data_IF_232544567019
#
_entry.id   IF_232544567019
#
_cell.length_a   1.000
_cell.length_b   1.000
_cell.length_c   1.000
_cell.angle_alpha   90.00
_cell.angle_beta   90.00
_cell.angle_gamma   90.00
#
_symmetry.space_group_name_H-M   'P 1'
#
loop_
_entity.id
_entity.type
_entity.pdbx_description
1 polymer ?
#
# COMPACT_ATOMS: atom_id res chain seq x y z
N UNK A 1 1.84 18.65 -12.34
CA UNK A 1 2.19 17.99 -11.32
C UNK A 1 0.89 18.53 -10.75
N UNK A 2 0.07 17.67 -9.81
CA UNK A 2 -0.61 18.12 -8.93
C UNK A 2 0.30 17.83 -7.99
N UNK A 3 0.15 18.49 -6.80
CA UNK A 3 0.92 19.41 -5.68
C UNK A 3 0.89 18.53 -4.50
N UNK A 4 1.99 17.50 -5.04
CA UNK A 4 2.54 16.10 -4.34
C UNK A 4 2.91 17.67 -3.19
N UNK A 5 3.43 17.64 -1.46
CA UNK A 5 3.55 18.18 -1.07
C UNK A 5 5.19 17.25 -0.47
N UNK A 6 6.35 17.76 -0.31
CA UNK A 6 7.30 16.88 0.36
C UNK A 6 6.78 16.69 2.21
N UNK A 7 6.45 15.56 2.55
CA UNK A 7 5.84 15.02 3.74
C UNK A 7 7.30 15.11 4.66
N UNK A 8 8.53 15.38 4.51
CA UNK A 8 9.65 15.41 5.23
C UNK A 8 9.92 17.17 5.82
N UNK A 9 9.92 17.15 6.81
CA UNK A 9 10.35 15.78 8.01
C UNK A 9 8.99 16.31 8.81
N UNK A 10 8.57 14.71 8.90
CA UNK A 10 7.46 14.47 9.88
C UNK A 10 6.69 15.20 10.85
N UNK A 11 5.39 15.37 11.06
CA UNK A 11 4.52 16.31 11.77
C UNK A 11 4.98 15.49 13.21
N UNK A 12 4.68 14.55 12.91
CA UNK A 12 4.61 13.68 14.26
C UNK A 12 5.52 12.50 14.20
N UNK A 13 6.50 11.58 15.29
CA UNK A 13 6.26 10.15 15.06
C UNK A 13 5.09 9.51 15.66
N UNK A 14 4.19 9.42 14.65
CA UNK A 14 3.23 8.15 14.79
C UNK A 14 3.29 7.19 14.94
N UNK A 15 2.17 5.99 16.07
CA UNK A 15 2.09 4.86 16.23
C UNK A 15 1.40 4.15 14.84
N UNK A 16 1.84 3.41 14.38
CA UNK A 16 1.56 2.22 13.16
C UNK A 16 1.02 1.31 13.81
N UNK A 17 -0.11 0.40 13.53
CA UNK A 17 -0.28 -0.66 14.05
C UNK A 17 -0.52 -1.16 12.77
N UNK A 18 -0.03 -2.50 12.56
CA UNK A 18 0.08 -3.40 11.60
C UNK A 18 -0.54 -4.95 11.92
N UNK A 19 -1.02 -5.29 11.14
CA UNK A 19 -1.92 -6.75 11.51
C UNK A 19 -1.64 -7.09 9.79
N UNK A 20 -0.16 -7.98 10.10
CA UNK A 20 0.80 -8.26 8.65
C UNK A 20 1.08 -9.66 8.49
N UNK A 21 1.48 -10.24 7.41
CA UNK A 21 2.34 -11.93 7.34
C UNK A 21 3.26 -11.46 8.10
N UNK A 22 3.93 -12.68 8.75
CA UNK A 22 5.26 -13.14 9.48
C UNK A 22 6.53 -13.12 8.53
N UNK A 23 6.29 -13.19 7.44
CA UNK A 23 7.21 -13.26 6.04
C UNK A 23 8.10 -11.50 6.27
N UNK A 24 7.49 -10.48 6.01
CA UNK A 24 7.52 -9.54 5.90
C UNK A 24 7.26 -8.47 6.97
N UNK A 25 6.95 -8.82 8.21
CA UNK A 25 6.83 -8.12 9.41
C UNK A 25 7.98 -7.61 9.35
N UNK A 26 9.42 -7.77 9.85
CA UNK A 26 10.83 -7.01 10.22
C UNK A 26 10.88 -6.04 9.27
N UNK A 27 10.47 -6.07 7.62
CA UNK A 27 10.53 -5.42 6.77
C UNK A 27 10.03 -4.21 6.71
N UNK A 28 8.97 -4.34 7.41
CA UNK A 28 7.61 -3.56 7.56
C UNK A 28 7.85 -2.38 8.85
N UNK A 29 8.31 -3.29 10.08
CA UNK A 29 8.70 -2.89 11.38
C UNK A 29 9.69 -1.79 10.87
N UNK A 30 10.91 -2.20 10.31
CA UNK A 30 12.01 -1.59 9.84
C UNK A 30 12.08 -0.06 8.99
N UNK A 31 11.04 -1.16 8.14
CA UNK A 31 10.53 0.80 6.77
C UNK A 31 9.57 1.83 7.77
N UNK A 32 8.73 1.26 8.74
CA UNK A 32 7.98 2.48 9.32
C UNK A 32 8.91 3.21 10.14
N UNK A 33 9.80 2.51 10.95
CA UNK A 33 11.23 3.08 11.34
C UNK A 33 12.15 4.30 10.64
N UNK A 34 12.13 3.83 9.66
CA UNK A 34 13.60 4.71 8.66
C UNK A 34 12.41 5.77 8.23
N UNK A 35 11.29 5.67 8.50
CA UNK A 35 10.37 7.34 7.61
C UNK A 35 10.55 8.06 9.24
N UNK A 36 10.43 7.50 10.39
CA UNK A 36 10.25 8.51 11.90
C UNK A 36 9.30 7.97 12.84
N UNK A 37 8.42 6.89 11.86
CA UNK A 37 7.39 6.67 12.66
C UNK A 37 7.55 5.20 13.82
N UNK A 38 6.60 4.91 14.81
CA UNK A 38 6.80 3.62 15.71
C UNK A 38 5.88 2.52 15.15
N UNK A 39 6.22 1.19 14.75
CA UNK A 39 5.45 0.13 14.26
C UNK A 39 4.99 -0.69 15.55
N UNK A 40 4.02 -1.37 15.49
CA UNK A 40 3.25 -2.31 16.28
C UNK A 40 2.77 -2.97 15.99
N UNK A 41 3.09 -4.66 16.00
CA UNK A 41 2.74 -6.03 14.82
C UNK A 41 1.88 -6.94 15.44
N UNK A 42 0.78 -6.08 16.49
CA UNK A 42 0.26 -6.89 17.60
C UNK A 42 -1.54 -7.07 16.26
N UNK A 43 -1.39 -8.80 16.58
CA UNK A 43 -2.35 -9.74 16.10
C UNK A 43 -3.10 -10.80 17.07
N UNK A 44 -2.96 -10.76 18.09
CA UNK A 44 -4.05 -11.48 19.07
C UNK A 44 -5.11 -10.45 19.34
N UNK A 45 -6.10 -11.25 19.06
CA UNK A 45 -7.88 -10.85 19.36
C UNK A 45 -7.64 -10.05 20.99
N UNK A 46 -7.23 -10.59 21.65
CA UNK A 46 -7.16 -10.40 23.17
C UNK A 46 -6.47 -9.19 23.35
N UNK A 47 -5.30 -8.64 22.61
CA UNK A 47 -4.44 -7.08 22.69
C UNK A 47 -4.51 -5.93 21.35
N UNK A 48 -5.23 -6.80 20.36
CA UNK A 48 -5.43 -5.91 19.35
C UNK A 48 -6.18 -4.86 19.07
N UNK A 49 -7.13 -4.66 20.44
CA UNK A 49 -7.62 -3.26 20.16
C UNK A 49 -7.12 -2.45 21.08
N UNK A 50 -6.16 -2.56 22.00
CA UNK A 50 -5.22 -1.88 22.65
C UNK A 50 -4.52 -0.89 21.85
N UNK A 51 -3.76 -1.76 20.69
CA UNK A 51 -3.19 -1.02 20.12
C UNK A 51 -3.51 -0.11 19.25
N UNK A 52 -4.68 -0.60 18.79
CA UNK A 52 -5.16 -0.01 17.48
C UNK A 52 -5.82 1.14 17.84
N UNK A 53 -6.61 1.44 19.55
CA UNK A 53 -6.92 2.69 20.10
C UNK A 53 -5.61 3.67 19.96
N UNK A 54 -4.28 2.95 20.57
CA UNK A 54 -3.61 4.25 20.59
C UNK A 54 -2.88 4.38 19.21
N UNK A 55 -3.23 3.84 18.31
CA UNK A 55 -2.29 4.01 16.97
C UNK A 55 -3.33 5.31 15.81
N UNK A 56 -1.88 5.86 14.96
CA UNK A 56 -2.71 7.08 14.26
C UNK A 56 -2.74 6.72 12.92
N UNK A 57 -2.85 5.24 12.53
CA UNK A 57 -3.19 4.36 11.22
C UNK A 57 -3.32 3.02 11.70
N UNK A 58 -4.08 2.35 10.64
CA UNK A 58 -4.06 0.67 10.47
C UNK A 58 -3.72 0.33 9.63
N UNK A 59 -2.90 -0.51 9.38
CA UNK A 59 -2.53 -1.63 8.07
C UNK A 59 -2.97 -2.61 8.33
N UNK A 60 -3.97 -3.22 7.50
CA UNK A 60 -3.96 -4.98 7.07
C UNK A 60 -3.52 -5.45 6.49
N UNK A 61 -2.47 -6.44 6.18
CA UNK A 61 -2.40 -7.44 4.90
C UNK A 61 -2.95 -8.68 5.02
N UNK A 62 -3.73 -9.07 3.92
CA UNK A 62 -4.24 -10.71 4.35
C UNK A 62 -3.14 -11.77 3.88
N UNK A 63 -2.27 -11.60 3.50
CA UNK A 63 -0.95 -12.61 3.62
C UNK A 63 -1.31 -13.45 4.89
N UNK A 64 -1.24 -14.48 4.70
CA UNK A 64 -0.76 -15.48 6.02
C UNK A 64 -1.81 -15.52 7.14
N UNK A 65 -2.98 -15.51 6.52
CA UNK A 65 -4.54 -15.36 7.12
C UNK A 65 -4.74 -16.39 8.31
N UNK A 66 -4.98 -16.62 9.62
CA UNK A 66 -5.62 -17.73 10.31
C UNK A 66 -6.66 -17.30 10.98
N UNK A 67 -7.78 -18.28 11.73
CA UNK A 67 -8.47 -17.86 11.92
C UNK A 67 -9.10 -16.71 13.16
N UNK A 68 -7.62 -16.69 14.25
CA UNK A 68 -7.72 -15.77 15.18
C UNK A 68 -7.10 -14.25 14.36
N UNK A 69 -5.93 -14.48 13.55
CA UNK A 69 -5.88 -13.53 13.13
C UNK A 69 -7.09 -12.35 11.77
N UNK A 70 -7.77 -13.08 11.41
CA UNK A 70 -9.27 -12.73 11.14
C UNK A 70 -10.18 -12.04 11.57
N UNK A 71 -9.95 -12.40 13.12
CA UNK A 71 -11.31 -12.34 14.06
C UNK A 71 -10.50 -10.83 14.96
N UNK A 72 -9.11 -10.63 15.02
CA UNK A 72 -8.16 -9.46 15.53
C UNK A 72 -8.11 -8.35 14.34
N UNK A 73 -8.24 -8.79 13.01
CA UNK A 73 -8.23 -7.45 11.71
C UNK A 73 -9.89 -7.39 11.95
N UNK A 74 -11.14 -7.83 11.84
CA UNK A 74 -12.78 -7.37 12.22
C UNK A 74 -12.71 -6.08 13.17
N UNK A 75 -12.17 -7.15 14.62
CA UNK A 75 -12.21 -6.16 15.71
C UNK A 75 -11.39 -5.06 15.48
N UNK A 76 -10.12 -4.61 14.87
CA UNK A 76 -9.20 -3.53 14.78
C UNK A 76 -10.10 -2.16 13.64
N UNK A 77 -10.29 -3.07 12.75
CA UNK A 77 -11.57 -2.68 11.36
C UNK A 77 -12.98 -2.12 11.45
N UNK A 78 -12.97 -2.37 13.03
CA UNK A 78 -14.53 -1.83 13.61
C UNK A 78 -13.82 -0.71 13.97
N UNK A 79 -13.47 -0.92 15.14
CA UNK A 79 -12.72 0.59 16.12
C UNK A 79 -12.09 1.31 14.65
N UNK A 80 -11.84 1.21 14.01
CA UNK A 80 -10.95 2.09 13.16
C UNK A 80 -12.07 2.93 12.60
N UNK A 81 -13.34 2.08 11.95
CA UNK A 81 -14.21 2.85 11.40
C UNK A 81 -14.73 3.62 12.11
N UNK A 82 -15.34 3.31 13.44
CA UNK A 82 -15.99 3.89 14.72
C UNK A 82 -15.13 5.16 14.95
N UNK A 83 -13.62 4.94 15.14
CA UNK A 83 -13.31 6.19 15.42
C UNK A 83 -12.55 7.39 14.13
N UNK A 84 -12.90 7.20 13.24
CA UNK A 84 -12.15 7.61 11.83
C UNK A 84 -10.93 7.32 11.56
N UNK A 85 -10.13 6.21 12.15
CA UNK A 85 -8.95 5.58 12.25
C UNK A 85 -8.85 5.68 10.46
N UNK A 86 -7.37 6.35 9.51
CA UNK A 86 -7.31 5.57 8.60
C UNK A 86 -6.54 4.27 8.53
N UNK A 87 -7.59 3.41 7.73
CA UNK A 87 -6.91 2.16 7.54
C UNK A 87 -6.61 1.91 5.87
N UNK A 88 -5.51 0.97 5.82
CA UNK A 88 -5.12 0.62 4.74
C UNK A 88 -5.05 -0.94 4.61
N UNK A 89 -5.76 -1.19 3.80
CA UNK A 89 -6.35 -3.19 3.65
C UNK A 89 -5.74 -3.41 2.31
N UNK A 90 -4.59 -4.07 2.65
CA UNK A 90 -3.48 -5.00 1.44
C UNK A 90 -4.75 -6.35 0.97
N UNK A 91 -5.19 -6.42 -0.26
CA UNK A 91 -5.74 -7.56 -0.13
C UNK A 91 -5.05 -8.72 -1.00
N UNK A 92 -3.90 -9.19 -0.85
CA UNK A 92 -2.82 -9.97 -1.16
C UNK A 92 -4.15 -11.50 -1.45
N UNK A 93 -3.67 -12.00 -2.30
CA UNK A 93 -4.22 -13.27 -2.71
C UNK A 93 -5.41 -13.46 -2.88
N UNK A 94 -6.12 -12.36 -2.80
CA UNK A 94 -7.63 -12.65 -3.10
C UNK A 94 -8.01 -13.03 -4.54
N UNK A 95 -6.99 -13.27 -5.66
CA UNK A 95 -7.30 -13.55 -6.78
C UNK A 95 -7.53 -15.20 -6.73
N UNK A 96 -6.76 -15.64 -5.80
CA UNK A 96 -6.47 -17.13 -5.37
C UNK A 96 -7.54 -17.61 -4.38
N UNK A 97 -7.80 -16.99 -3.20
CA UNK A 97 -8.48 -17.50 -1.95
C UNK A 97 -9.80 -16.70 -2.07
N UNK A 98 -11.14 -17.70 -1.95
CA UNK A 98 -11.95 -17.37 -2.07
C UNK A 98 -12.84 -16.92 -0.41
N UNK A 99 -11.45 -17.15 0.54
CA UNK A 99 -12.06 -16.67 1.75
C UNK A 99 -11.32 -15.52 2.07
N UNK A 100 -10.07 -14.74 1.42
CA UNK A 100 -9.53 -13.81 1.13
C UNK A 100 -10.61 -12.55 0.79
N UNK A 101 -11.08 -13.05 -0.25
CA UNK A 101 -11.79 -12.56 -1.33
C UNK A 101 -12.79 -11.76 -0.34
N UNK A 102 -13.83 -12.81 0.02
CA UNK A 102 -15.05 -12.66 1.55
C UNK A 102 -14.81 -11.84 2.11
N UNK A 103 -13.24 -11.62 2.73
CA UNK A 103 -13.02 -11.17 4.12
C UNK A 103 -12.78 -9.19 3.49
N UNK A 104 -12.04 -9.48 2.32
CA UNK A 104 -11.83 -8.03 2.02
C UNK A 104 -13.35 -7.03 1.46
N UNK A 105 -14.13 -7.99 0.55
CA UNK A 105 -15.82 -7.51 0.73
C UNK A 105 -16.37 -6.91 1.99
N UNK A 106 -16.06 -7.70 3.48
CA UNK A 106 -16.92 -7.47 4.48
C UNK A 106 -15.70 -5.97 5.22
N UNK A 107 -14.77 -6.13 5.05
CA UNK A 107 -14.05 -4.96 5.22
C UNK A 107 -14.22 -3.68 4.41
N UNK A 108 -15.00 -3.65 3.28
CA UNK A 108 -15.50 -2.54 2.57
C UNK A 108 -16.34 -2.02 3.11
N UNK A 109 -17.19 -2.21 4.68
CA UNK A 109 -17.98 -2.08 5.50
C UNK A 109 -17.51 -1.49 5.86
N UNK A 110 -16.05 -1.28 6.36
CA UNK A 110 -15.67 -0.61 8.02
C UNK A 110 -14.55 0.34 6.80
N UNK A 111 -15.11 0.92 5.51
CA UNK A 111 -14.62 1.95 4.75
C UNK A 111 -13.13 2.00 4.94
N UNK A 112 -12.25 1.11 4.46
CA UNK A 112 -10.71 1.50 4.34
C UNK A 112 -10.51 2.82 3.77
N UNK A 113 -9.58 3.34 3.98
CA UNK A 113 -9.22 4.37 3.52
C UNK A 113 -8.04 4.58 2.24
N UNK A 114 -7.57 3.31 2.09
CA UNK A 114 -7.06 3.04 1.12
C UNK A 114 -6.96 1.35 0.72
N UNK A 115 -7.46 0.62 -0.29
CA UNK A 115 -7.91 -0.77 -1.05
C UNK A 115 -6.87 -0.84 -1.99
N UNK A 116 -5.38 -1.92 -1.23
CA UNK A 116 -4.47 -2.04 -2.01
C UNK A 116 -4.49 -3.31 -2.49
N UNK A 117 -3.89 -3.80 -3.91
CA UNK A 117 -3.90 -5.02 -4.14
C UNK A 117 -2.13 -5.04 -5.75
N UNK A 118 -1.73 -5.80 -6.07
CA UNK A 118 -1.38 -6.00 -7.34
C UNK A 118 -2.86 -5.72 -8.30
N UNK A 119 -2.43 -5.78 -9.72
CA UNK A 119 -3.38 -5.90 -10.67
C UNK A 119 -4.20 -7.23 -10.50
N UNK A 120 -3.58 -7.99 -10.50
CA UNK A 120 -4.47 -9.50 -10.78
C UNK A 120 -5.52 -9.73 -9.38
N UNK A 121 -4.73 -8.90 -8.28
CA UNK A 121 -5.96 -8.67 -7.27
C UNK A 121 -6.99 -8.53 -7.13
N UNK A 122 -6.79 -6.81 -7.19
CA UNK A 122 -7.77 -5.18 -7.55
C UNK A 122 -8.79 -5.95 -8.90
N UNK A 123 -8.17 -7.04 -9.77
CA UNK A 123 -9.14 -7.34 -11.34
C UNK A 123 -10.12 -8.05 -10.68
N UNK A 124 -9.75 -9.35 -10.21
CA UNK A 124 -10.21 -10.34 -9.28
C UNK A 124 -11.49 -9.86 -8.33
N UNK A 125 -11.22 -8.85 -7.69
CA UNK A 125 -12.02 -7.88 -6.26
C UNK A 125 -13.13 -7.51 -7.16
N UNK A 126 -13.20 -6.82 -8.07
CA UNK A 126 -13.76 -5.73 -8.34
C UNK A 126 -15.30 -6.26 -9.82
N UNK A 127 -14.65 -7.80 -10.13
CA UNK A 127 -15.45 -8.94 -10.71
C UNK A 127 -14.78 -8.68 -12.56
N UNK A 128 -13.94 -8.17 -12.82
CA UNK A 128 -13.30 -8.12 -14.00
C UNK A 128 -12.08 -9.50 -14.34
N UNK A 129 -12.50 -10.38 -14.94
CA UNK A 129 -11.99 -11.64 -16.14
C UNK A 129 -10.47 -10.55 -16.17
N UNK A 130 -9.09 -11.90 -15.59
CA UNK A 130 -8.15 -11.62 -16.15
C UNK A 130 -7.76 -12.58 -17.29
N UNK A 131 -7.44 -11.94 -18.19
CA UNK A 131 -6.97 -12.51 -19.09
C UNK A 131 -5.57 -13.16 -19.18
N UNK A 132 -5.18 -14.51 -19.50
CA UNK A 132 -3.81 -15.36 -18.69
C UNK A 132 -3.17 -14.55 -19.71
N UNK A 133 -1.36 -15.39 -19.76
CA UNK A 133 -0.08 -15.10 -20.05
C UNK A 133 -0.05 -15.06 -21.67
N UNK A 134 0.32 -13.93 -22.07
CA UNK A 134 0.65 -14.18 -23.99
C UNK A 134 -0.58 -12.66 -24.47
N UNK A 135 -0.80 -11.80 -23.76
CA UNK A 135 -1.69 -10.87 -24.39
C UNK A 135 -1.26 -9.44 -25.16
N UNK A 136 -1.25 -8.87 -26.31
CA UNK A 136 -0.17 -8.20 -27.34
C UNK A 136 -0.41 -6.25 -26.41
N UNK A 137 0.22 -5.97 -26.39
CA UNK A 137 0.40 -4.59 -25.83
C UNK A 137 -1.02 -3.24 -25.89
N UNK A 138 -1.50 -3.50 -26.84
CA UNK A 138 -2.95 -3.01 -27.07
C UNK A 138 -3.98 -3.35 -26.02
N UNK A 139 -3.99 -4.74 -26.28
CA UNK A 139 -4.58 -5.51 -24.90
C UNK A 139 -4.68 -4.94 -23.57
N UNK A 140 -3.38 -5.04 -23.30
CA UNK A 140 -2.99 -4.56 -22.00
C UNK A 140 -3.12 -3.25 -21.35
N UNK A 141 -3.34 -2.21 -22.24
CA UNK A 141 -3.46 -0.74 -22.64
C UNK A 141 -5.21 -0.57 -21.89
N UNK A 142 -5.79 -1.36 -23.24
CA UNK A 142 -7.69 -1.78 -23.07
C UNK A 142 -7.99 -2.02 -21.62
N UNK A 143 -7.14 -3.30 -21.26
CA UNK A 143 -7.31 -3.95 -19.82
C UNK A 143 -7.00 -2.88 -18.53
N UNK A 144 -6.39 -1.82 -19.14
CA UNK A 144 -5.92 -1.08 -18.20
C UNK A 144 -7.18 0.22 -17.80
N UNK A 145 -7.85 0.66 -19.15
CA UNK A 145 -8.86 1.90 -19.28
C UNK A 145 -9.80 1.27 -18.80
N UNK A 146 -10.38 -0.40 -19.08
CA UNK A 146 -11.44 -0.93 -18.22
C UNK A 146 -11.35 -0.96 -16.96
N UNK A 147 -10.28 -1.18 -16.47
CA UNK A 147 -9.44 -1.21 -14.54
C UNK A 147 -9.85 0.51 -14.33
N UNK A 148 -9.38 0.84 -14.73
CA UNK A 148 -9.62 2.30 -14.00
C UNK A 148 -10.78 3.16 -14.02
N UNK A 149 -11.80 2.52 -15.34
CA UNK A 149 -13.74 3.23 -15.03
C UNK A 149 -14.34 2.61 -13.79
N UNK A 150 -13.76 1.17 -14.00
CA UNK A 150 -14.70 0.41 -12.65
C UNK A 150 -14.17 0.61 -11.36
N UNK A 151 -12.67 1.27 -11.51
CA UNK A 151 -11.99 1.52 -9.69
C UNK A 151 -12.33 2.82 -9.58
N UNK A 152 -12.87 3.83 -10.77
CA UNK A 152 -13.70 5.39 -10.59
C UNK A 152 -14.93 5.22 -9.88
N UNK A 153 -16.02 4.54 -10.52
CA UNK A 153 -17.24 4.00 -9.68
C UNK A 153 -17.45 3.13 -8.47
N UNK A 154 -16.24 2.60 -8.21
CA UNK A 154 -16.21 1.87 -7.00
C UNK A 154 -15.60 3.10 -6.10
N UNK A 155 -14.67 4.14 -6.62
CA UNK A 155 -14.43 5.45 -5.54
C UNK A 155 -15.85 5.93 -5.13
N UNK A 156 -16.92 6.10 -6.32
CA UNK A 156 -17.77 6.91 -6.06
C UNK A 156 -18.63 5.93 -4.78
N UNK A 157 -18.94 4.64 -4.89
CA UNK A 157 -19.62 3.98 -3.87
C UNK A 157 -18.83 3.68 -2.78
N UNK A 158 -17.79 4.12 -2.40
CA UNK A 158 -17.13 4.50 -1.06
C UNK A 158 -16.11 5.71 -0.76
N UNK A 159 -16.39 6.61 -0.76
CA UNK A 159 -16.47 8.15 -0.72
C UNK A 159 -15.04 8.41 -0.10
N UNK A 160 -14.15 8.90 -0.37
CA UNK A 160 -12.99 9.05 -0.11
C UNK A 160 -11.81 8.18 0.22
N UNK A 161 -12.26 7.15 -0.17
CA UNK A 161 -11.24 5.62 -0.39
C UNK A 161 -10.66 5.88 -1.60
N UNK A 162 -9.36 5.74 -1.58
CA UNK A 162 -8.38 5.26 -3.23
C UNK A 162 -8.19 3.89 -3.12
N UNK A 163 -7.96 3.55 -4.24
CA UNK A 163 -7.25 2.17 -4.59
C UNK A 163 -5.93 2.60 -5.11
N UNK A 164 -5.02 1.48 -4.41
CA UNK A 164 -3.68 1.30 -4.95
C UNK A 164 -3.33 0.67 -5.76
N UNK A 165 -3.32 0.28 -7.17
CA UNK A 165 -2.97 -1.05 -7.77
C UNK A 165 -1.57 -1.14 -8.25
N UNK A 166 -0.12 -1.79 -7.41
CA UNK A 166 0.71 -2.11 -7.57
C UNK A 166 1.18 -2.68 -9.05
N UNK A 167 2.41 -2.65 -9.52
CA UNK A 167 2.57 -3.10 -10.85
C UNK A 167 3.97 -2.56 -11.53
N UNK A 168 4.13 -3.01 -12.55
CA UNK A 168 5.27 -2.05 -13.47
C UNK A 168 5.02 -0.54 -14.02
N UNK A 169 3.59 -0.72 -13.80
CA UNK A 169 3.06 0.46 -13.69
C UNK A 169 1.93 0.74 -12.46
N UNK A 170 2.23 2.01 -11.53
CA UNK A 170 1.21 2.07 -10.49
C UNK A 170 0.55 2.25 -10.71
N UNK A 171 -0.84 2.27 -10.49
CA UNK A 171 -2.07 2.80 -10.60
C UNK A 171 -2.88 3.39 -8.86
N UNK A 172 -3.26 5.15 -9.65
CA UNK A 172 -3.93 5.38 -7.66
C UNK A 172 -4.87 5.95 -8.97
N UNK A 173 -5.82 5.37 -8.21
CA UNK A 173 -7.37 5.65 -8.05
C UNK A 173 -8.57 6.34 -7.11
N UNK A 174 -8.56 7.97 -7.00
CA UNK A 174 -9.84 8.55 -6.39
C UNK A 174 -10.96 8.66 -6.79
N UNK A 175 -11.79 9.06 -6.38
CA UNK A 175 -13.19 9.69 -7.19
C UNK A 175 -13.04 10.53 -8.33
N UNK A 176 -11.90 11.61 -7.74
CA UNK A 176 -11.60 12.95 -8.96
C UNK A 176 -10.40 12.44 -9.35
N UNK A 177 -9.84 11.32 -9.61
CA UNK A 177 -8.03 11.94 -9.25
C UNK A 177 -7.20 10.80 -10.07
N UNK A 178 -6.71 10.63 -10.66
CA UNK A 178 -5.87 9.25 -11.23
C UNK A 178 -4.65 9.64 -11.16
N UNK A 179 -3.41 8.38 -10.94
CA UNK A 179 -2.07 8.79 -11.52
C UNK A 179 -1.51 7.61 -11.64
N UNK A 180 -0.70 7.05 -12.38
CA UNK A 180 -0.25 6.37 -13.17
C UNK A 180 1.34 6.91 -13.22
N UNK A 181 1.94 6.07 -12.08
CA UNK A 181 3.20 6.08 -11.73
C UNK A 181 4.30 5.18 -12.12
N UNK A 182 5.70 5.68 -12.62
CA UNK A 182 6.65 4.64 -13.15
C UNK A 182 7.94 4.55 -12.71
N UNK A 183 8.06 4.75 -11.85
CA UNK A 183 9.04 4.72 -10.96
C UNK A 183 9.26 2.84 -10.42
N UNK A 184 10.81 2.72 -10.24
CA UNK A 184 10.82 1.72 -9.96
C UNK A 184 12.03 0.61 -10.32
N UNK A 185 12.26 -0.22 -10.45
CA UNK A 185 13.38 -0.98 -10.66
C UNK A 185 13.09 -2.68 -10.50
N UNK A 186 13.34 -3.20 -11.51
CA UNK A 186 13.26 -5.30 -11.24
C UNK A 186 13.49 -5.86 -10.65
N UNK A 187 14.96 -5.27 -9.57
CA UNK A 187 15.63 -5.54 -8.88
C UNK A 187 14.29 -6.01 -7.32
N UNK A 188 13.00 -4.79 -7.37
CA UNK A 188 12.24 -5.20 -6.33
C UNK A 188 11.64 -6.75 -6.16
N UNK A 189 11.52 -7.16 -7.64
CA UNK A 189 10.87 -8.29 -7.66
C UNK A 189 11.70 -9.61 -6.55
N UNK A 190 13.27 -9.34 -6.53
CA UNK A 190 13.83 -10.17 -6.27
C UNK A 190 13.72 -10.65 -5.00
N UNK A 191 13.29 -9.75 -3.81
CA UNK A 191 12.88 -9.57 -2.23
C UNK A 191 10.89 -9.95 -2.16
N UNK A 192 10.62 -10.54 -1.23
CA UNK A 192 9.24 -10.90 -0.45
C UNK A 192 8.95 -9.78 0.45
N UNK A 193 8.17 -8.88 -0.14
CA UNK A 193 7.31 -7.82 0.97
C UNK A 193 7.29 -6.23 0.37
N UNK A 194 8.03 -6.25 -0.53
CA UNK A 194 8.36 -4.75 -1.14
C UNK A 194 6.86 -3.98 -1.41
N UNK A 195 5.72 -5.25 -2.03
CA UNK A 195 4.16 -4.88 -2.13
C UNK A 195 3.71 -4.46 -0.44
N UNK A 196 4.10 -4.82 0.38
CA UNK A 196 3.32 -5.16 1.65
C UNK A 196 4.37 -4.11 2.31
N UNK A 197 5.64 -3.26 1.91
CA UNK A 197 5.64 -2.40 2.90
C UNK A 197 5.74 -0.73 2.04
N UNK A 198 5.30 -0.95 0.60
CA UNK A 198 4.40 0.25 0.30
C UNK A 198 3.13 0.30 0.62
N UNK A 199 2.25 -0.39 1.54
CA UNK A 199 1.30 -0.48 1.88
C UNK A 199 1.19 -0.07 3.43
N UNK A 200 1.98 -0.31 4.17
CA UNK A 200 2.61 0.11 5.54
C UNK A 200 3.35 1.69 5.41
N UNK A 201 4.08 1.90 4.47
CA UNK A 201 4.95 2.88 4.20
C UNK A 201 3.22 4.14 3.81
N UNK A 202 2.35 3.72 3.13
CA UNK A 202 1.06 4.50 2.98
C UNK A 202 0.03 4.59 3.88
N UNK A 203 -0.19 3.52 5.72
CA UNK A 203 -0.71 3.83 6.49
C UNK A 203 0.29 4.82 7.36
N UNK A 204 2.18 5.07 7.13
CA UNK A 204 2.53 6.34 8.12
C UNK A 204 1.87 7.79 7.10
N UNK A 205 2.15 7.74 5.68
CA UNK A 205 1.56 9.18 5.31
C UNK A 205 0.16 9.81 5.75
N UNK A 206 -1.03 8.64 5.52
CA UNK A 206 -2.13 8.79 6.28
C UNK A 206 -1.81 9.51 7.20
N UNK A 207 -1.13 8.86 8.63
CA UNK A 207 -1.19 8.95 9.84
C UNK A 207 -0.47 10.68 9.88
N UNK A 208 -0.01 11.18 9.00
CA UNK A 208 0.41 12.93 8.77
C UNK A 208 -0.31 13.61 8.20
N UNK A 209 -1.90 12.82 7.97
CA UNK A 209 -2.95 13.76 7.45
C UNK A 209 -3.02 14.15 6.01
N UNK A 210 -2.12 12.96 5.17
CA UNK A 210 -2.64 13.19 3.75
C UNK A 210 -3.20 12.25 3.29
N UNK A 211 -4.17 13.04 2.38
CA UNK A 211 -5.22 12.38 1.79
C UNK A 211 -5.17 10.87 1.36
N UNK A 212 -6.09 10.04 0.76
CA UNK A 212 -5.83 8.73 0.27
C UNK A 212 -5.25 8.35 -0.84
N UNK A 213 -5.78 9.51 -1.82
CA UNK A 213 -4.53 9.51 -2.81
C UNK A 213 -3.05 10.11 -2.40
N UNK A 214 -2.95 11.27 -2.11
CA UNK A 214 -1.70 11.80 -1.88
C UNK A 214 -0.59 10.64 -1.27
N UNK A 215 -1.43 10.00 -0.07
CA UNK A 215 -0.66 9.47 0.74
C UNK A 215 -0.32 8.14 -0.28
N UNK A 216 -1.03 7.38 -0.75
CA UNK A 216 -0.66 6.20 -2.13
C UNK A 216 0.78 6.79 -3.01
N UNK A 217 0.20 7.81 -3.76
CA UNK A 217 1.57 8.37 -4.53
C UNK A 217 2.99 8.30 -3.98
N UNK A 218 2.46 8.87 -2.66
CA UNK A 218 4.23 9.43 -2.18
C UNK A 218 4.41 7.69 -1.37
N UNK A 219 3.69 7.00 -0.96
CA UNK A 219 4.12 5.81 -0.56
C UNK A 219 5.06 4.56 -1.76
N UNK A 220 4.22 4.77 -2.96
CA UNK A 220 4.60 3.99 -3.88
C UNK A 220 6.15 4.68 -4.64
N UNK A 221 5.93 6.37 -4.81
CA UNK A 221 7.47 6.47 -5.39
C UNK A 221 8.66 6.62 -4.74
N UNK A 222 7.94 6.82 -2.97
CA UNK A 222 9.32 6.81 -2.00
C UNK A 222 10.09 5.51 -2.25
N UNK A 223 9.34 4.66 -2.05
CA UNK A 223 9.84 2.74 -1.86
C UNK A 223 10.57 3.14 -3.22
N UNK A 224 10.31 3.04 -4.64
CA UNK A 224 10.46 3.00 -5.87
C UNK A 224 11.50 3.73 -6.21
N UNK A 225 11.58 5.27 -5.63
CA UNK A 225 13.11 6.20 -5.75
C UNK A 225 14.19 5.78 -4.93
N UNK A 226 13.44 5.23 -3.73
CA UNK A 226 14.61 4.76 -2.95
C UNK A 226 15.57 3.70 -3.84
N UNK A 227 14.79 2.59 -4.54
CA UNK A 227 15.15 1.24 -5.07
C UNK A 227 15.85 2.00 -5.85
N UNK A 228 15.75 2.68 -6.90
CA UNK A 228 16.33 3.36 -8.49
C UNK A 228 17.60 3.48 -7.93
N UNK A 229 17.49 3.91 -6.59
CA UNK A 229 18.88 4.95 -6.18
C UNK A 229 20.31 3.96 -5.93
N UNK A 230 19.67 2.47 -6.20
CA UNK A 230 20.40 1.71 -5.20
C UNK A 230 21.69 1.24 -7.28
N UNK A 231 22.98 1.47 -6.55
CA UNK A 231 23.78 0.02 -7.23
C UNK A 231 23.79 -1.09 -7.54
N UNK A 232 22.86 -1.83 -8.25
CA UNK A 232 22.82 -3.41 -8.22
C UNK A 232 24.45 -3.68 -8.59
N UNK A 233 25.16 -3.59 -9.14
CA UNK A 233 26.16 -3.76 -10.19
C UNK A 233 26.95 -4.85 -8.83
N UNK A 234 26.99 -6.51 -8.65
CA UNK A 234 27.57 -7.00 -7.80
C UNK A 234 26.99 -7.50 -6.63
N UNK A 235 25.55 -7.16 -6.50
CA UNK A 235 25.28 -7.11 -5.63
C UNK A 235 24.13 -8.41 -5.63
N UNK A 236 23.76 -9.39 -4.15
CA UNK A 236 22.96 -10.63 -4.32
C UNK A 236 21.91 -9.75 -3.43
N UNK A 237 20.60 -10.71 -3.37
CA UNK A 237 19.42 -10.63 -3.09
C UNK A 237 19.18 -9.97 -1.53
N UNK A 238 19.94 -10.25 -0.36
CA UNK A 238 19.88 -9.96 0.57
C UNK A 238 21.15 -8.32 0.57
N UNK A 239 22.17 -7.95 -0.39
CA UNK A 239 22.45 -6.55 0.04
C UNK A 239 21.52 -6.18 -0.63
N UNK A 240 20.63 -6.37 -1.45
CA UNK A 240 19.73 -5.07 -2.13
C UNK A 240 18.60 -4.90 -1.33
N UNK A 241 17.80 -5.59 -0.63
CA UNK A 241 16.94 -5.78 0.71
C UNK A 241 17.72 -4.64 1.69
N UNK A 242 19.34 -4.95 1.92
CA UNK A 242 19.49 -3.91 3.33
C UNK A 242 19.79 -2.68 2.10
N UNK A 243 19.98 -2.60 1.20
CA UNK A 243 20.06 -1.67 0.43
C UNK A 243 18.88 -0.40 0.44
N UNK A 244 17.74 -1.42 0.07
CA UNK A 244 16.79 -0.90 0.19
C UNK A 244 15.99 0.16 1.59
N UNK A 245 16.20 -0.55 2.57
CA UNK A 245 16.06 0.03 4.02
C UNK A 245 16.98 1.17 4.40
N UNK A 246 17.68 1.10 4.14
CA UNK A 246 19.45 2.42 4.12
C UNK A 246 18.65 3.36 3.20
N UNK A 247 18.14 3.12 1.57
CA UNK A 247 17.75 4.35 1.09
C UNK A 247 16.40 4.84 1.61
N UNK A 248 15.24 4.40 2.23
CA UNK A 248 14.29 4.70 2.84
C UNK A 248 14.73 5.54 4.10
N UNK A 249 16.15 5.45 4.71
CA UNK A 249 16.26 6.20 5.51
C UNK A 249 16.73 7.91 5.57
N UNK A 250 17.30 7.49 4.15
CA UNK A 250 18.54 8.42 3.71
C UNK A 250 17.98 9.41 2.59
N UNK A 251 16.73 8.99 1.86
CA UNK A 251 16.18 9.63 0.91
C UNK A 251 14.99 10.99 1.83
N UNK A 252 14.76 10.61 2.52
CA UNK A 252 14.12 11.99 3.10
C UNK A 252 14.62 13.14 3.85
N UNK A 253 16.03 12.65 3.47
CA UNK A 253 16.93 13.80 3.60
C UNK A 253 17.28 14.61 2.29
N UNK A 254 17.10 14.59 1.55
CA UNK A 254 16.52 15.13 -0.14
C UNK A 254 15.32 15.95 -0.28
N UNK A 255 15.39 17.28 0.04
CA UNK A 255 14.54 17.88 -0.29
C UNK A 255 13.66 18.17 -1.54
N UNK A 256 14.39 17.78 -2.66
CA UNK A 256 13.81 17.84 -3.71
C UNK A 256 13.72 16.45 -4.12
N UNK A 257 13.57 15.17 -3.76
CA UNK A 257 13.26 13.73 -3.90
C UNK A 257 11.73 13.76 -4.78
N UNK A 258 11.16 14.66 -4.69
CA UNK A 258 9.51 14.43 -5.27
C UNK A 258 10.15 15.01 -6.66
N UNK A 259 10.87 15.60 -7.36
CA UNK A 259 11.10 15.71 -8.28
C UNK A 259 11.39 14.45 -9.51
N UNK A 260 12.03 13.39 -8.74
CA UNK A 260 12.20 12.44 -9.56
C UNK A 260 11.12 11.85 -9.56
N UNK A 261 10.00 12.22 -9.59
CA UNK A 261 8.71 11.17 -9.78
C UNK A 261 8.10 11.33 -10.97
N UNK A 262 7.83 9.65 -11.39
CA UNK A 262 8.16 10.00 -12.73
C UNK A 262 6.79 9.20 -13.07
N UNK A 263 5.78 9.66 -13.32
CA UNK A 263 4.22 9.62 -13.89
C UNK A 263 3.13 10.93 -14.09
N UNK A 264 2.23 10.31 -14.74
CA UNK A 264 1.09 11.45 -15.30
C UNK A 264 -0.14 11.62 -14.44
N UNK A 265 -0.48 12.40 -13.89
CA UNK A 265 -1.27 12.58 -13.35
C UNK A 265 -2.82 13.28 -14.02
N UNK A 266 -4.49 12.39 -13.54
CA UNK A 266 -5.37 13.47 -14.04
C UNK A 266 -6.42 13.75 -13.34
N UNK A 267 -7.19 14.48 -13.77
CA UNK A 267 -8.78 14.73 -12.95
C UNK A 267 -9.68 13.68 -13.58
#
# INVERSE_FOLDING_TARGET
MQNLTNPFPLATSSLIHCITNEISCEMLANGILALGCKPVMADDPREVLDFTKQSQALFINLGHLSAEKEKAIRMAATYANQDCLPMVVDAVGVSASPVRKTLVRDLLEYKPTVLKGNMSEIRSLVGLKHHGVGVDASHKDQETEDLLQVLKDWCQLYPGMSFLVTGPKDLIVSENQVAVLRNGCAELDWITGTGDLVGALTAVFLSQGKTAFEASCLAVSYLNISAERILVQGMGLEDFRYQVLNQLSLLKRDENWLEAIKGDFYE
#
